data_IF_012000805935
#
_entry.id   IF_012000805935
#
_cell.length_a   1.000
_cell.length_b   1.000
_cell.length_c   1.000
_cell.angle_alpha   90.00
_cell.angle_beta   90.00
_cell.angle_gamma   90.00
#
_symmetry.space_group_name_H-M   'P 1'
#
loop_
_entity.id
_entity.type
_entity.pdbx_description
1 polymer ?
#
# COMPACT_ATOMS: atom_id res chain seq x y z
N UNK A 1 -11.69 1.71 -1.43
CA UNK A 1 -11.57 0.91 -0.56
C UNK A 1 -10.76 0.01 0.05
N UNK A 2 -10.33 -0.69 -1.25
CA UNK A 2 -8.90 -1.21 -0.69
C UNK A 2 -7.68 -0.50 -1.23
N UNK A 3 -7.60 0.44 -1.68
CA UNK A 3 -6.17 1.35 -2.14
C UNK A 3 -6.29 2.64 -0.59
N UNK A 4 -7.33 2.95 -0.22
CA UNK A 4 -7.84 3.76 0.92
C UNK A 4 -7.05 3.13 1.93
N UNK A 5 -7.51 2.14 2.04
CA UNK A 5 -6.74 0.77 3.28
C UNK A 5 -5.54 0.78 3.33
N UNK A 6 -4.44 0.80 1.96
CA UNK A 6 -3.36 1.29 1.96
C UNK A 6 -2.80 2.40 2.12
N UNK A 7 -3.21 3.14 1.82
CA UNK A 7 -3.09 4.56 1.74
C UNK A 7 -2.94 5.07 3.58
N UNK A 8 -3.57 4.47 4.33
CA UNK A 8 -3.91 5.22 5.76
C UNK A 8 -2.71 4.19 6.52
N UNK A 9 -1.84 3.69 5.89
CA UNK A 9 -1.11 3.41 6.67
C UNK A 9 0.58 3.23 6.01
N UNK A 10 0.67 3.54 4.98
CA UNK A 10 1.68 3.92 3.44
C UNK A 10 0.99 4.58 2.61
N UNK A 11 2.24 5.73 2.73
CA UNK A 11 2.07 6.89 1.59
C UNK A 11 2.56 6.30 -0.03
N UNK A 12 3.27 5.55 0.03
CA UNK A 12 3.65 4.78 -0.94
C UNK A 12 3.63 3.41 -1.54
N UNK A 13 2.53 2.74 -1.71
CA UNK A 13 2.31 1.21 -1.67
C UNK A 13 3.08 0.78 -2.74
N UNK A 14 2.83 1.71 -4.08
CA UNK A 14 3.46 1.75 -5.22
C UNK A 14 4.97 0.88 -5.65
N UNK A 15 5.51 1.74 -4.23
CA UNK A 15 7.05 1.50 -3.68
C UNK A 15 7.49 0.35 -2.99
N UNK A 16 6.59 0.21 -2.14
CA UNK A 16 7.03 -0.82 -1.03
C UNK A 16 6.35 -1.98 -1.56
N UNK A 17 5.44 -2.30 -2.35
CA UNK A 17 4.79 -3.66 -2.90
C UNK A 17 5.62 -3.88 -3.64
N UNK A 18 6.97 -3.78 -4.45
CA UNK A 18 7.94 -3.64 -5.06
C UNK A 18 9.35 -4.32 -3.91
N UNK A 19 9.56 -3.20 -3.43
CA UNK A 19 10.58 -3.30 -3.08
C UNK A 19 10.69 -4.02 -1.00
N UNK A 20 9.98 -4.19 -0.85
CA UNK A 20 9.70 -5.22 0.37
C UNK A 20 9.87 -6.01 0.41
N UNK A 21 10.98 -6.56 1.75
CA UNK A 21 11.39 -8.00 1.88
C UNK A 21 9.77 -9.40 2.21
N UNK A 22 8.51 -8.85 2.06
CA UNK A 22 7.92 -9.25 2.54
C UNK A 22 7.78 -10.01 3.84
N UNK A 23 7.86 -9.38 5.19
CA UNK A 23 7.83 -10.20 6.58
C UNK A 23 6.86 -10.56 7.02
N UNK A 24 5.44 -9.81 6.63
CA UNK A 24 3.88 -10.36 6.24
C UNK A 24 4.06 -12.07 5.68
N UNK A 25 4.82 -12.17 4.46
CA UNK A 25 4.11 -13.23 4.23
C UNK A 25 4.83 -14.42 4.54
N UNK A 26 6.13 -13.92 4.95
CA UNK A 26 7.07 -14.87 6.23
C UNK A 26 6.35 -15.59 7.61
N UNK A 27 5.32 -14.30 7.94
CA UNK A 27 4.24 -15.05 9.67
C UNK A 27 2.77 -15.07 8.73
N UNK A 28 2.66 -15.51 7.15
CA UNK A 28 1.50 -16.24 7.37
C UNK A 28 1.38 -17.23 8.10
N UNK A 29 0.12 -17.51 8.36
CA UNK A 29 -0.67 -18.94 9.02
C UNK A 29 -0.41 -19.96 8.01
N UNK A 30 -0.76 -19.66 6.39
CA UNK A 30 -1.41 -20.50 5.94
C UNK A 30 0.12 -21.05 5.58
N UNK A 31 1.71 -20.42 5.67
CA UNK A 31 2.90 -20.96 5.58
C UNK A 31 2.65 -21.73 6.04
N UNK A 32 2.26 -22.59 7.11
CA UNK A 32 2.25 -23.67 7.97
C UNK A 32 2.58 -25.02 6.88
N UNK A 33 1.29 -25.17 6.49
CA UNK A 33 0.94 -26.30 5.55
C UNK A 33 0.65 -26.10 4.15
N UNK A 34 0.76 -24.71 3.51
CA UNK A 34 0.71 -24.32 2.06
C UNK A 34 1.73 -23.14 1.64
N UNK A 35 1.84 -22.76 0.56
CA UNK A 35 2.44 -21.60 -0.36
C UNK A 35 1.58 -20.32 0.95
N UNK A 36 2.39 -20.00 1.40
CA UNK A 36 2.06 -17.87 2.10
C UNK A 36 1.44 -17.40 0.74
N UNK A 37 0.29 -16.78 1.33
CA UNK A 37 -0.30 -15.33 0.10
C UNK A 37 0.70 -14.56 0.24
N UNK A 38 0.74 -14.10 -1.62
CA UNK A 38 1.65 -13.46 -1.60
C UNK A 38 1.00 -12.16 -1.91
N UNK A 39 0.68 -11.50 -0.13
CA UNK A 39 0.43 -10.18 0.56
C UNK A 39 1.12 -8.95 -0.45
N UNK A 40 2.20 -9.18 -0.65
CA UNK A 40 3.19 -7.49 -1.37
C UNK A 40 2.31 -7.54 -2.75
N UNK A 41 2.18 -8.93 -3.50
CA UNK A 41 1.60 -8.21 -4.92
C UNK A 41 0.22 -8.52 -4.85
N UNK A 42 -0.42 -8.89 -4.01
CA UNK A 42 -1.64 -8.20 -4.09
C UNK A 42 -1.35 -6.33 -3.60
N UNK A 43 -0.85 -6.13 -2.99
CA UNK A 43 -0.80 -4.73 -2.39
C UNK A 43 -0.40 -3.84 -3.71
N UNK A 44 0.61 -4.30 -4.52
CA UNK A 44 0.98 -3.61 -5.36
C UNK A 44 -0.12 -3.81 -6.88
N UNK A 45 -1.01 -4.90 -7.00
CA UNK A 45 -2.14 -4.83 -8.08
C UNK A 45 -3.09 -4.11 -7.94
N UNK A 46 -3.44 -3.55 -6.17
CA UNK A 46 -4.52 -2.92 -5.36
C UNK A 46 -4.02 -1.46 -5.66
N UNK A 47 -2.61 -0.96 -5.73
CA UNK A 47 -2.42 0.55 -6.00
C UNK A 47 -2.44 0.88 -7.48
N UNK A 48 -1.24 -0.43 -8.60
CA UNK A 48 -1.48 -0.12 -9.51
C UNK A 48 -2.54 0.16 -10.82
N UNK A 49 -3.59 -0.51 -10.01
CA UNK A 49 -4.94 -0.63 -10.78
C UNK A 49 -5.56 0.98 -9.94
N UNK A 50 -5.39 1.45 -9.26
CA UNK A 50 -5.90 2.87 -8.57
C UNK A 50 -5.27 3.98 -9.30
N UNK A 51 -4.03 3.89 -9.86
CA UNK A 51 -3.48 4.54 -10.51
C UNK A 51 -3.64 4.57 -12.08
N UNK A 52 -4.02 3.68 -12.27
CA UNK A 52 -4.85 3.16 -13.85
C UNK A 52 -6.16 3.64 -14.00
N UNK A 53 -7.23 3.74 -12.84
CA UNK A 53 -8.32 4.29 -13.02
C UNK A 53 -8.40 6.02 -12.39
N UNK A 54 -7.03 6.65 -11.94
CA UNK A 54 -7.00 7.82 -11.58
C UNK A 54 -7.15 7.85 -9.90
N UNK A 55 -7.60 6.85 -9.80
CA UNK A 55 -8.05 7.07 -7.80
C UNK A 55 -7.37 7.99 -6.78
N UNK A 56 -5.86 8.08 -7.63
CA UNK A 56 -5.05 8.43 -6.80
C UNK A 56 -4.40 9.86 -6.91
N UNK A 57 -4.74 10.48 -6.15
CA UNK A 57 -4.80 11.89 -6.04
C UNK A 57 -3.64 12.85 -4.91
N UNK A 58 -3.19 13.91 -5.16
CA UNK A 58 -2.96 14.79 -4.33
C UNK A 58 -4.33 15.14 -2.73
N UNK A 59 -3.25 14.79 -1.85
CA UNK A 59 -4.21 15.37 -0.58
C UNK A 59 -3.39 17.06 -0.19
N UNK A 60 -4.10 17.88 -0.85
CA UNK A 60 -3.54 19.64 0.10
C UNK A 60 -4.36 19.17 1.16
N UNK A 61 -3.72 20.22 1.80
CA UNK A 61 -4.27 20.61 3.30
C UNK A 61 -5.71 21.38 2.90
N UNK A 62 -6.72 21.43 3.75
CA UNK A 62 -7.64 22.46 3.70
C UNK A 62 -7.14 23.93 4.41
N UNK A 63 -6.56 24.34 5.03
CA UNK A 63 -5.80 25.33 5.38
C UNK A 63 -4.76 25.12 5.82
N UNK A 64 -3.91 26.16 5.36
CA UNK A 64 -2.23 26.67 5.30
C UNK A 64 -2.28 27.27 7.05
N UNK A 65 -1.48 26.42 7.44
CA UNK A 65 -0.81 26.86 9.40
C UNK A 65 0.11 27.65 9.26
N UNK A 66 0.46 28.59 8.32
CA UNK A 66 1.37 29.89 7.74
C UNK A 66 2.92 29.19 9.32
N UNK A 67 2.94 28.73 9.31
CA UNK A 67 4.36 27.86 9.68
C UNK A 67 5.44 27.03 8.80
N UNK A 68 6.61 27.29 8.84
CA UNK A 68 7.48 26.51 8.62
C UNK A 68 8.01 25.52 9.41
N UNK A 69 8.12 24.21 8.45
CA UNK A 69 9.16 23.13 9.73
C UNK A 69 10.75 23.11 9.41
#
# INVERSE_FOLDING_TARGET
>A
AASERLHATNNFPEFTGRLCPAPCESACVLGINQPAVTIKNVEVSIIDKAWDSGDVTPQPPERLSGKTV
#
